data_IF_781568230821
#
_entry.id   IF_781568230821
#
_cell.length_a   1.000
_cell.length_b   1.000
_cell.length_c   1.000
_cell.angle_alpha   90.00
_cell.angle_beta   90.00
_cell.angle_gamma   90.00
#
_symmetry.space_group_name_H-M   'P 1'
#
loop_
_entity.id
_entity.type
_entity.pdbx_description
1 polymer ?
#
# COMPACT_ATOMS: atom_id res chain seq x y z
N UNK A 1 37.10 37.60 -62.58
CA UNK A 1 35.80 37.76 -62.50
C UNK A 1 35.17 36.38 -61.91
N UNK A 2 35.66 36.26 -60.92
CA UNK A 2 35.09 34.52 -60.14
C UNK A 2 34.15 34.65 -58.87
N UNK A 3 33.09 34.43 -59.00
CA UNK A 3 32.43 34.39 -58.48
C UNK A 3 31.91 32.80 -57.48
N UNK A 4 32.17 33.05 -56.11
CA UNK A 4 32.23 32.46 -55.27
C UNK A 4 30.87 31.76 -54.63
N UNK A 5 29.82 30.85 -54.99
CA UNK A 5 28.70 30.51 -54.84
C UNK A 5 28.92 30.02 -53.04
N UNK A 6 28.77 30.37 -51.82
CA UNK A 6 28.83 30.28 -50.69
C UNK A 6 27.19 28.99 -50.37
N UNK A 7 27.47 27.86 -50.18
CA UNK A 7 26.42 27.02 -49.62
C UNK A 7 26.20 26.79 -48.25
N UNK A 8 24.73 27.52 -47.72
CA UNK A 8 24.81 27.41 -46.53
C UNK A 8 24.26 25.81 -45.83
N UNK A 9 25.13 25.07 -45.21
CA UNK A 9 24.12 23.99 -45.26
C UNK A 9 23.08 24.13 -43.80
N UNK A 10 22.09 23.75 -43.73
CA UNK A 10 21.00 23.85 -42.82
C UNK A 10 21.08 22.53 -41.63
N UNK A 11 21.90 22.65 -40.56
CA UNK A 11 21.87 22.05 -39.73
C UNK A 11 20.34 21.50 -38.71
N UNK A 12 19.50 20.59 -39.46
CA UNK A 12 18.47 20.55 -38.89
C UNK A 12 18.67 19.63 -37.45
N UNK A 13 18.56 19.89 -36.51
CA UNK A 13 18.73 19.63 -34.70
C UNK A 13 17.53 18.43 -34.53
N UNK A 14 17.41 17.56 -34.70
CA UNK A 14 16.19 16.65 -34.76
C UNK A 14 16.51 16.62 -32.84
N UNK A 15 15.04 17.29 -32.18
CA UNK A 15 14.94 16.92 -30.83
C UNK A 15 14.43 15.69 -30.94
N UNK A 16 15.40 14.88 -30.44
CA UNK A 16 14.74 13.59 -29.62
C UNK A 16 14.42 14.01 -27.99
N UNK A 17 12.49 14.04 -28.25
CA UNK A 17 11.85 13.65 -26.89
C UNK A 17 12.11 12.58 -26.57
N UNK A 18 13.16 12.23 -25.29
CA UNK A 18 13.92 11.33 -24.61
C UNK A 18 12.20 11.13 -24.04
N UNK A 19 11.37 10.28 -24.58
CA UNK A 19 10.19 9.77 -22.98
C UNK A 19 10.72 8.31 -22.39
N UNK A 20 11.36 9.29 -21.15
CA UNK A 20 12.17 8.57 -20.28
C UNK A 20 10.80 7.22 -19.58
N UNK A 21 11.04 6.51 -19.95
CA UNK A 21 10.34 5.04 -19.93
C UNK A 21 9.77 5.38 -18.17
N UNK A 22 9.43 5.62 -17.76
CA UNK A 22 8.78 5.64 -15.90
C UNK A 22 8.81 4.42 -15.83
N UNK A 23 9.52 4.23 -14.76
CA UNK A 23 10.50 2.86 -14.10
C UNK A 23 9.25 2.16 -13.40
N UNK A 24 9.08 1.20 -13.48
CA UNK A 24 7.59 0.44 -12.93
C UNK A 24 8.04 0.16 -11.34
N UNK A 25 6.60 0.83 -11.13
CA UNK A 25 6.29 0.81 -9.72
C UNK A 25 6.93 -0.55 -8.63
N UNK A 26 7.72 -0.09 -7.29
CA UNK A 26 8.55 -0.84 -6.52
C UNK A 26 8.41 -0.65 -5.68
N UNK A 27 6.94 -0.93 -4.95
CA UNK A 27 6.86 -0.85 -3.35
C UNK A 27 7.85 -1.32 -2.23
N UNK A 28 7.81 -0.59 -1.22
CA UNK A 28 8.91 -0.88 0.11
C UNK A 28 8.85 -2.07 0.38
N UNK A 29 10.12 -2.95 0.47
CA UNK A 29 10.21 -4.36 1.71
C UNK A 29 9.96 -3.89 3.18
N UNK A 30 9.79 -4.80 3.36
CA UNK A 30 9.25 -4.98 5.43
C UNK A 30 10.25 -5.45 5.79
N UNK A 31 10.52 -5.04 6.94
CA UNK A 31 11.85 -5.77 7.79
C UNK A 31 11.31 -5.85 9.36
N UNK A 32 11.68 -7.13 9.76
CA UNK A 32 11.20 -7.64 11.13
C UNK A 32 12.44 -7.48 12.31
N UNK A 33 12.67 -6.90 13.34
CA UNK A 33 13.10 -7.10 14.29
C UNK A 33 12.77 -7.44 15.48
N UNK A 34 12.61 -8.61 15.41
CA UNK A 34 12.32 -9.57 16.94
C UNK A 34 10.72 -9.34 16.88
N UNK A 35 9.52 -8.65 17.75
CA UNK A 35 8.63 -8.24 18.21
C UNK A 35 7.82 -7.36 16.83
N UNK A 36 8.77 -6.35 16.20
CA UNK A 36 8.67 -4.75 15.43
C UNK A 36 8.67 -5.22 14.07
N UNK A 37 7.83 -5.03 13.29
CA UNK A 37 7.45 -4.60 11.57
C UNK A 37 7.93 -3.42 11.41
N UNK A 38 8.88 -3.01 10.52
CA UNK A 38 8.57 -2.02 9.50
C UNK A 38 8.78 -1.77 8.18
N UNK A 39 8.37 -0.90 7.81
CA UNK A 39 7.91 -0.37 6.21
C UNK A 39 8.30 0.60 5.87
N UNK A 40 8.27 1.37 4.68
CA UNK A 40 8.76 2.81 4.05
C UNK A 40 8.39 2.56 2.63
N UNK A 41 7.58 3.33 2.50
CA UNK A 41 6.73 3.94 0.94
C UNK A 41 8.14 4.64 -0.26
N UNK A 42 7.01 4.80 -1.61
CA UNK A 42 8.17 5.32 -2.23
C UNK A 42 8.31 6.76 -1.77
N UNK A 43 8.01 7.35 -0.79
CA UNK A 43 8.43 9.03 -0.43
C UNK A 43 8.67 8.61 0.83
N UNK A 44 9.38 7.37 1.20
CA UNK A 44 10.02 7.35 2.79
C UNK A 44 9.48 7.92 3.68
N UNK A 45 7.39 7.94 3.65
CA UNK A 45 7.20 7.95 4.92
C UNK A 45 7.91 6.55 5.38
N UNK A 46 7.86 6.47 6.53
CA UNK A 46 8.11 4.65 7.38
C UNK A 46 6.78 4.98 8.42
N UNK A 47 7.14 3.62 8.54
CA UNK A 47 5.93 2.95 9.49
C UNK A 47 6.41 1.97 10.63
N UNK A 48 6.31 1.21 11.78
CA UNK A 48 7.03 0.76 12.60
C UNK A 48 5.48 -0.10 13.31
N UNK A 49 5.64 -1.05 13.58
CA UNK A 49 4.52 -1.76 14.26
C UNK A 49 4.93 -2.61 15.47
N UNK A 50 4.45 -2.67 16.35
CA UNK A 50 4.47 -3.92 16.92
C UNK A 50 3.69 -5.03 16.62
N UNK A 51 4.65 -6.31 16.88
CA UNK A 51 3.69 -7.68 16.52
C UNK A 51 3.63 -7.94 17.74
N UNK A 52 2.12 -9.06 18.00
CA UNK A 52 2.38 -10.30 19.10
C UNK A 52 3.66 -10.91 19.65
N UNK A 53 4.51 -11.16 20.66
CA UNK A 53 5.18 -12.12 20.42
C UNK A 53 5.46 -13.88 20.06
N UNK A 54 5.82 -14.56 19.93
CA UNK A 54 5.75 -15.84 19.51
C UNK A 54 5.16 -16.48 20.18
N UNK A 55 4.40 -17.36 20.46
CA UNK A 55 4.07 -18.15 21.07
C UNK A 55 2.81 -17.28 21.96
N UNK A 56 2.75 -16.40 22.54
CA UNK A 56 2.02 -14.78 23.28
C UNK A 56 0.42 -15.84 23.22
N UNK A 57 -0.19 -15.88 24.31
CA UNK A 57 -2.01 -15.89 24.37
C UNK A 57 -2.45 -14.90 23.67
N UNK A 58 -3.37 -14.92 23.07
CA UNK A 58 -4.07 -13.75 22.06
C UNK A 58 -4.98 -13.30 23.26
N UNK A 59 -4.86 -11.74 23.49
CA UNK A 59 -5.55 -11.10 24.79
C UNK A 59 -6.86 -10.70 23.94
N UNK A 60 -7.97 -10.95 25.07
CA UNK A 60 -9.54 -10.73 24.66
C UNK A 60 -9.61 -9.95 23.52
N UNK A 61 -9.01 -8.85 23.53
CA UNK A 61 -8.94 -7.31 22.94
C UNK A 61 -7.57 -6.89 22.37
N UNK A 62 -7.27 -7.48 21.58
CA UNK A 62 -5.58 -6.94 21.04
C UNK A 62 -5.51 -5.51 21.11
N UNK A 63 -4.31 -5.15 21.43
CA UNK A 63 -4.33 -3.40 21.36
C UNK A 63 -3.23 -3.88 19.78
N UNK A 64 -3.22 -2.87 18.90
CA UNK A 64 -2.09 -3.04 17.84
C UNK A 64 -1.33 -1.05 18.50
N UNK A 65 -0.37 -1.10 18.50
CA UNK A 65 0.92 -0.08 18.46
C UNK A 65 1.64 0.43 17.15
N UNK A 66 1.24 1.50 16.71
CA UNK A 66 2.91 1.91 16.19
C UNK A 66 3.30 3.08 15.92
N UNK A 67 4.72 3.67 15.33
CA UNK A 67 5.47 4.84 15.39
C UNK A 67 5.08 5.12 13.95
N UNK A 68 4.80 6.13 13.06
CA UNK A 68 4.86 6.68 11.89
C UNK A 68 5.71 7.99 11.56
N UNK A 69 6.32 8.27 10.54
CA UNK A 69 6.98 9.72 10.30
C UNK A 69 7.00 9.39 8.90
N UNK A 70 6.70 10.61 8.62
CA UNK A 70 6.94 11.36 6.92
C UNK A 70 8.90 11.61 6.83
N UNK A 71 8.86 11.39 5.68
CA UNK A 71 10.12 12.45 5.21
C UNK A 71 10.16 13.63 5.33
N UNK A 72 11.55 14.03 5.44
CA UNK A 72 11.72 16.16 5.10
C UNK A 72 11.71 16.12 6.60
N UNK A 73 12.83 17.31 6.95
CA UNK A 73 13.55 17.84 7.75
C UNK A 73 12.17 17.59 9.00
N UNK A 74 11.28 18.73 8.63
CA UNK A 74 9.83 19.19 9.40
C UNK A 74 9.27 17.76 10.13
N UNK A 75 9.08 16.96 9.65
CA UNK A 75 8.52 15.84 9.61
C UNK A 75 8.46 15.15 11.26
N UNK A 76 7.40 15.51 11.73
CA UNK A 76 7.47 14.90 13.40
C UNK A 76 6.72 13.62 13.76
N UNK A 77 7.32 12.83 14.59
CA UNK A 77 6.74 11.00 14.51
C UNK A 77 5.40 11.19 15.46
N UNK A 78 4.45 10.12 14.68
CA UNK A 78 3.25 10.08 15.01
C UNK A 78 3.05 8.53 16.16
N UNK A 79 2.68 8.55 17.05
CA UNK A 79 2.80 7.19 17.95
C UNK A 79 1.14 6.86 17.77
N UNK A 80 0.74 5.71 17.40
CA UNK A 80 -0.92 5.90 17.53
C UNK A 80 -0.76 4.30 18.01
N UNK A 81 -2.43 4.01 18.72
CA UNK A 81 -2.93 3.22 18.76
C UNK A 81 -4.07 2.72 18.47
N UNK A 82 -4.58 1.41 18.10
CA UNK A 82 -5.49 1.20 17.82
C UNK A 82 -6.33 -0.49 18.42
N UNK A 83 -7.57 -0.47 18.91
CA UNK A 83 -8.18 -1.42 19.43
C UNK A 83 -9.72 -1.32 19.19
N UNK A 84 -10.35 -2.70 19.71
CA UNK A 84 -12.00 -2.30 19.01
C UNK A 84 -12.62 -1.61 20.88
N UNK A 85 -13.31 -0.93 20.93
CA UNK A 85 -13.23 -0.17 21.88
C UNK A 85 -15.18 1.03 21.56
N UNK A 86 -15.43 1.75 22.51
CA UNK A 86 -16.55 2.57 22.16
C UNK A 86 -16.08 3.92 22.79
N UNK A 87 -16.86 5.30 22.19
CA UNK A 87 -17.01 6.29 23.05
C UNK A 87 -15.09 7.02 22.87
N UNK A 88 -15.14 8.08 24.02
CA UNK A 88 -14.12 9.03 24.20
C UNK A 88 -13.40 8.41 25.43
N UNK A 89 -12.42 8.40 25.50
CA UNK A 89 -11.75 7.92 26.89
C UNK A 89 -10.40 8.61 27.06
N UNK A 90 -9.81 8.72 27.91
CA UNK A 90 -8.52 9.54 28.21
C UNK A 90 -7.62 7.75 27.73
N UNK A 91 -6.26 7.94 27.54
CA UNK A 91 -5.27 6.58 27.79
C UNK A 91 -4.28 7.69 28.44
N UNK A 92 -3.12 6.49 28.68
CA UNK A 92 -1.48 7.13 29.22
C UNK A 92 -0.55 6.13 28.79
N UNK A 93 0.19 6.60 28.29
CA UNK A 93 1.44 5.85 27.82
C UNK A 93 2.62 5.51 28.92
N UNK A 94 3.05 4.28 29.42
CA UNK A 94 3.90 4.44 30.48
C UNK A 94 5.16 3.68 29.99
N UNK A 95 5.96 3.79 29.80
CA UNK A 95 7.10 3.47 29.18
C UNK A 95 8.20 3.38 31.07
N UNK A 96 9.03 1.96 31.48
CA UNK A 96 9.18 1.95 32.68
C UNK A 96 8.59 2.28 33.88
N UNK A 97 6.89 2.25 33.42
CA UNK A 97 6.30 2.74 34.79
C UNK A 97 5.86 4.05 34.65
N UNK A 98 7.21 4.44 33.95
CA UNK A 98 6.75 6.44 33.84
C UNK A 98 5.81 6.77 32.79
N UNK A 99 4.72 7.28 33.36
CA UNK A 99 4.10 8.09 32.05
C UNK A 99 4.82 9.51 31.40
N UNK A 100 4.47 8.73 29.85
CA UNK A 100 5.18 9.42 28.99
C UNK A 100 4.55 10.35 28.06
N UNK A 101 3.23 9.48 27.83
CA UNK A 101 2.37 10.89 27.11
C UNK A 101 1.35 10.42 27.76
N UNK A 102 0.24 11.12 27.10
CA UNK A 102 -1.53 11.48 27.38
C UNK A 102 -1.35 11.04 25.45
N UNK A 103 -3.48 10.89 25.70
CA UNK A 103 -4.00 10.93 24.35
C UNK A 103 -5.09 11.19 24.73
N UNK A 104 -6.34 11.48 23.72
CA UNK A 104 -7.49 11.22 23.75
C UNK A 104 -8.45 9.90 22.78
N UNK A 105 -8.41 8.64 23.26
CA UNK A 105 -9.17 8.17 22.33
C UNK A 105 -10.22 7.93 22.04
N UNK A 106 -10.65 8.06 20.90
CA UNK A 106 -12.08 7.64 20.68
C UNK A 106 -12.52 6.32 19.95
N UNK A 107 -13.28 5.28 20.35
CA UNK A 107 -13.68 3.96 19.25
C UNK A 107 -12.64 3.12 19.82
N UNK A 108 -11.59 3.73 20.73
CA UNK A 108 -10.25 2.32 20.54
C UNK A 108 -9.18 3.04 19.77
N UNK A 109 -9.04 4.54 19.46
CA UNK A 109 -8.11 4.93 17.81
C UNK A 109 -7.85 5.88 18.88
N UNK A 110 -6.35 6.24 19.20
CA UNK A 110 -5.91 7.26 19.54
C UNK A 110 -4.51 7.79 18.89
N UNK A 111 -4.27 8.66 18.65
CA UNK A 111 -2.88 9.51 18.28
C UNK A 111 -2.17 9.97 19.13
N UNK A 112 -0.71 10.45 19.60
CA UNK A 112 0.22 11.17 19.89
C UNK A 112 1.04 11.79 19.16
N UNK A 113 0.95 13.28 18.82
CA UNK A 113 1.88 13.96 18.16
C UNK A 113 2.79 14.84 18.58
N UNK A 114 3.64 15.36 18.26
CA UNK A 114 4.46 16.26 18.06
C UNK A 114 5.46 16.14 19.22
N UNK A 115 5.77 17.01 20.29
CA UNK A 115 7.02 16.61 20.89
C UNK A 115 6.67 15.23 22.00
N UNK A 116 5.36 14.98 21.96
CA UNK A 116 5.51 13.87 23.13
C UNK A 116 5.33 12.60 22.41
N UNK A 117 5.18 12.19 21.09
CA UNK A 117 4.97 11.36 20.22
C UNK A 117 6.77 11.03 20.22
N UNK A 118 7.53 11.98 19.97
CA UNK A 118 9.06 11.88 19.76
C UNK A 118 9.58 11.13 21.22
N UNK A 119 9.22 11.91 22.10
CA UNK A 119 9.33 11.45 23.82
C UNK A 119 9.20 10.01 23.54
N UNK A 120 7.30 9.56 23.96
CA UNK A 120 7.60 8.13 23.93
C UNK A 120 8.23 7.50 22.87
N UNK A 121 8.40 7.33 21.30
CA UNK A 121 9.18 6.84 20.52
C UNK A 121 10.65 7.02 20.58
N UNK A 122 11.11 7.55 21.86
CA UNK A 122 12.74 7.44 22.32
C UNK A 122 12.54 6.64 23.38
N UNK A 123 11.30 6.71 24.39
CA UNK A 123 11.34 6.27 25.37
C UNK A 123 11.01 4.73 25.10
N UNK A 124 10.22 4.32 23.82
CA UNK A 124 9.67 2.81 23.15
C UNK A 124 10.94 2.23 22.92
N UNK A 125 12.23 2.72 21.93
CA UNK A 125 13.26 2.23 21.54
C UNK A 125 14.27 1.89 22.66
N UNK A 126 14.17 2.48 23.87
CA UNK A 126 15.07 2.47 24.87
C UNK A 126 14.91 1.41 26.10
N UNK A 127 13.25 1.23 25.93
CA UNK A 127 12.49 0.57 27.83
C UNK A 127 12.51 -0.80 26.94
N UNK A 128 12.29 -1.50 28.06
CA UNK A 128 12.20 -2.90 28.10
C UNK A 128 10.15 -2.94 27.89
N UNK A 129 9.69 -2.67 28.91
CA UNK A 129 7.95 -2.27 29.54
C UNK A 129 7.39 -1.44 28.86
N UNK A 130 6.44 -1.55 28.41
CA UNK A 130 5.34 -0.34 28.20
C UNK A 130 4.32 -1.33 28.61
N UNK A 131 3.39 -0.51 29.10
CA UNK A 131 1.49 -0.27 29.26
C UNK A 131 1.01 1.25 28.44
N UNK A 132 -0.28 0.98 28.06
CA UNK A 132 -1.29 1.21 27.72
C UNK A 132 -2.55 1.05 28.71
N UNK A 133 -2.86 2.51 29.52
CA UNK A 133 -4.06 2.48 30.44
C UNK A 133 -5.06 3.40 29.72
N UNK A 134 -6.25 3.46 30.60
CA UNK A 134 -7.11 4.33 30.38
C UNK A 134 -7.40 3.93 32.39
N UNK A 135 -7.31 4.94 33.17
CA UNK A 135 -7.50 4.82 34.33
C UNK A 135 -6.76 4.20 34.95
N UNK A 136 -7.32 3.44 35.85
CA UNK A 136 -6.87 1.92 36.41
C UNK A 136 -7.02 0.92 35.70
N UNK A 137 -7.28 0.68 34.29
CA UNK A 137 -7.33 -0.32 33.42
C UNK A 137 -6.39 -0.37 32.42
N UNK A 138 -6.13 -1.48 31.95
CA UNK A 138 -4.94 -1.54 31.43
C UNK A 138 -5.23 -1.91 29.64
N UNK A 139 -4.75 -1.31 29.03
CA UNK A 139 -5.69 -1.69 27.62
C UNK A 139 -4.60 -2.57 26.96
N UNK A 140 -3.34 -2.49 27.31
CA UNK A 140 -2.32 -3.24 26.84
C UNK A 140 -1.09 -3.46 27.30
N UNK A 141 -0.28 -4.15 26.99
CA UNK A 141 1.59 -4.48 27.26
C UNK A 141 2.17 -5.02 25.92
N UNK A 142 2.21 -3.85 25.02
CA UNK A 142 2.88 -4.13 23.37
C UNK A 142 4.52 -4.54 24.08
N UNK A 143 4.69 -5.25 23.20
CA UNK A 143 6.56 -5.41 23.48
C UNK A 143 7.21 -4.24 22.78
N UNK A 144 8.34 -4.10 23.69
CA UNK A 144 9.20 -3.22 22.83
C UNK A 144 10.90 -3.91 22.21
N UNK A 145 10.72 -5.12 22.07
CA UNK A 145 11.72 -6.45 21.81
C UNK A 145 11.65 -6.08 20.14
N UNK A 146 13.27 -5.20 19.74
CA UNK A 146 13.20 -4.74 18.43
C UNK A 146 12.79 -3.39 17.97
N UNK A 147 12.01 -2.58 18.86
CA UNK A 147 11.51 -1.39 18.57
C UNK A 147 12.52 -0.29 18.31
N UNK A 148 13.87 -0.34 19.29
CA UNK A 148 15.15 0.35 19.05
C UNK A 148 15.68 -0.03 17.56
N UNK A 149 15.82 -1.47 16.92
CA UNK A 149 16.03 -1.49 15.72
C UNK A 149 14.98 -1.08 14.47
N UNK A 150 13.76 -1.16 14.74
CA UNK A 150 12.79 -0.40 13.70
C UNK A 150 12.63 0.60 13.54
N UNK A 151 13.35 1.50 14.91
CA UNK A 151 13.10 3.40 14.45
C UNK A 151 14.57 3.55 13.83
N UNK A 152 15.84 3.18 14.69
CA UNK A 152 17.07 3.26 14.28
C UNK A 152 17.10 2.80 12.12
N UNK A 153 15.99 2.12 12.16
CA UNK A 153 16.36 1.92 10.51
C UNK A 153 15.56 2.89 9.90
N UNK A 154 14.27 3.47 10.18
CA UNK A 154 13.46 4.58 10.45
C UNK A 154 14.35 6.11 9.64
N UNK A 155 15.42 5.97 10.81
CA UNK A 155 16.49 7.28 10.92
C UNK A 155 16.93 7.01 9.74
N UNK A 156 17.66 5.94 9.65
CA UNK A 156 18.45 5.12 8.25
C UNK A 156 17.76 5.77 7.14
N UNK A 157 17.20 5.39 6.51
CA UNK A 157 15.67 4.90 5.40
C UNK A 157 15.56 6.85 5.18
N UNK A 158 15.20 7.58 6.11
CA UNK A 158 15.00 8.40 6.09
C UNK A 158 16.07 10.04 6.13
N UNK A 159 17.35 9.06 6.28
CA UNK A 159 18.92 10.23 6.09
C UNK A 159 18.56 11.05 7.12
N UNK A 160 18.17 10.73 8.79
CA UNK A 160 17.77 11.12 9.81
C UNK A 160 19.23 10.72 10.79
N UNK A 161 19.70 9.48 10.37
CA UNK A 161 21.01 9.09 11.45
C UNK A 161 21.99 10.27 11.52
N UNK A 162 22.38 10.45 12.54
CA UNK A 162 23.79 10.92 13.05
C UNK A 162 23.00 12.50 13.08
N UNK A 163 21.49 13.22 12.78
CA UNK A 163 21.12 14.21 13.26
C UNK A 163 20.59 14.72 14.42
N UNK A 164 20.56 15.51 14.79
CA UNK A 164 19.40 16.14 15.92
C UNK A 164 17.86 15.44 16.06
N UNK A 165 17.64 15.22 14.77
CA UNK A 165 16.22 14.97 14.79
C UNK A 165 15.85 13.42 14.32
N UNK A 166 16.98 12.56 14.51
CA UNK A 166 17.11 11.09 14.89
C UNK A 166 16.01 11.01 15.95
N UNK A 167 15.28 9.82 16.16
CA UNK A 167 14.80 9.09 17.09
C UNK A 167 15.85 8.15 18.06
N UNK A 168 16.73 7.54 17.49
CA UNK A 168 17.71 6.61 17.85
C UNK A 168 19.03 6.81 17.92
N UNK A 169 19.19 6.94 16.71
CA UNK A 169 20.74 7.22 15.43
C UNK A 169 21.07 8.66 15.86
N UNK A 170 20.40 9.32 16.84
CA UNK A 170 20.98 11.01 17.19
C UNK A 170 22.71 11.21 17.00
N UNK A 171 22.67 12.50 16.50
CA UNK A 171 24.24 12.96 16.25
C UNK A 171 23.90 14.47 16.06
N UNK A 172 25.24 15.22 15.69
CA UNK A 172 25.24 16.64 16.06
C UNK A 172 24.84 17.05 14.33
N UNK A 173 24.57 16.33 13.86
CA UNK A 173 23.92 17.56 12.17
C UNK A 173 22.70 18.10 12.57
N UNK A 174 22.56 19.37 11.98
CA UNK A 174 21.30 20.05 12.14
C UNK A 174 20.02 19.06 11.55
N UNK A 175 18.84 19.61 11.04
CA UNK A 175 17.61 18.88 10.49
C UNK A 175 17.71 19.19 9.28
N UNK A 176 19.08 20.33 8.88
CA UNK A 176 19.02 20.82 7.40
C UNK A 176 19.74 19.58 6.44
N UNK A 177 19.89 18.76 7.47
CA UNK A 177 20.96 17.62 6.39
C UNK A 177 19.64 16.75 6.00
N UNK A 178 18.64 16.90 6.33
CA UNK A 178 17.72 15.95 5.98
C UNK A 178 17.04 15.89 4.80
N UNK A 179 17.08 15.09 3.47
CA UNK A 179 16.59 15.54 2.65
C UNK A 179 14.91 15.67 2.92
N UNK A 180 14.50 16.55 1.67
CA UNK A 180 13.34 16.17 1.27
C UNK A 180 12.79 14.66 0.80
N UNK A 181 11.03 14.59 1.54
CA UNK A 181 10.33 13.46 0.90
C UNK A 181 10.79 14.27 -0.70
N UNK A 182 10.74 12.42 -1.29
CA UNK A 182 10.59 12.34 -3.37
C UNK A 182 9.01 12.82 -3.21
N UNK A 183 9.25 13.44 -4.53
CA UNK A 183 7.96 13.48 -4.92
C UNK A 183 7.00 12.20 -5.04
N UNK A 184 5.78 12.36 -4.94
CA UNK A 184 4.96 10.87 -5.30
C UNK A 184 5.01 10.90 -6.96
N UNK A 185 5.11 9.79 -7.13
CA UNK A 185 4.30 9.64 -8.83
C UNK A 185 2.89 10.55 -9.42
N UNK A 186 2.87 11.51 -10.11
CA UNK A 186 1.19 11.79 -10.38
C UNK A 186 0.98 10.72 -11.52
N UNK A 187 -0.41 10.09 -11.33
CA UNK A 187 -0.72 9.53 -12.18
C UNK A 187 -2.41 10.21 -12.60
N UNK A 188 -2.76 10.10 -14.15
CA UNK A 188 -3.95 10.70 -14.70
C UNK A 188 -5.05 9.38 -14.98
N UNK A 189 -5.94 9.71 -14.20
CA UNK A 189 -6.87 8.22 -14.49
C UNK A 189 -7.90 8.76 -15.59
N UNK A 190 -8.06 7.61 -16.46
CA UNK A 190 -9.36 7.87 -17.22
C UNK A 190 -10.27 7.80 -16.89
N UNK A 191 -11.29 9.07 -17.38
CA UNK A 191 -12.77 9.46 -16.81
C UNK A 191 -13.47 8.14 -18.14
N UNK A 192 -13.93 7.04 -16.78
CA UNK A 192 -14.93 6.27 -17.01
C UNK A 192 -16.47 6.89 -17.67
N UNK A 193 -16.63 6.26 -19.20
CA UNK A 193 -17.76 7.01 -19.43
C UNK A 193 -19.18 6.62 -18.83
N UNK A 194 -20.20 7.43 -18.51
CA UNK A 194 -21.84 7.23 -18.20
C UNK A 194 -22.26 6.37 -19.51
N UNK A 195 -23.16 5.43 -19.11
CA UNK A 195 -23.84 4.79 -19.75
C UNK A 195 -24.24 3.40 -18.80
N UNK A 196 -25.35 2.42 -19.81
CA UNK A 196 -26.22 1.40 -19.39
C UNK A 196 -24.47 0.35 -19.00
N UNK A 197 -25.16 -0.75 -18.57
CA UNK A 197 -24.19 -2.00 -17.84
C UNK A 197 -23.33 -2.41 -19.09
N UNK A 198 -22.50 -3.01 -19.20
CA UNK A 198 -22.06 -3.98 -20.71
C UNK A 198 -22.82 -5.02 -21.10
N UNK A 199 -22.93 -5.12 -21.84
CA UNK A 199 -23.88 -6.30 -22.42
C UNK A 199 -23.10 -7.42 -21.85
N UNK A 200 -24.27 -8.87 -21.34
CA UNK A 200 -23.43 -10.01 -20.67
C UNK A 200 -22.78 -10.47 -22.05
N UNK A 201 -21.80 -11.57 -22.10
CA UNK A 201 -21.26 -12.66 -22.97
C UNK A 201 -22.19 -13.25 -23.26
N UNK A 202 -22.13 -13.63 -24.19
CA UNK A 202 -22.50 -14.86 -25.41
C UNK A 202 -21.97 -15.81 -24.89
N UNK A 203 -22.90 -17.32 -24.97
CA UNK A 203 -22.22 -17.85 -24.77
C UNK A 203 -20.82 -18.73 -25.72
N UNK A 204 -20.63 -18.63 -26.55
CA UNK A 204 -19.50 -18.97 -27.43
C UNK A 204 -18.59 -17.93 -26.93
N UNK A 205 -18.96 -16.60 -26.12
CA UNK A 205 -17.72 -15.69 -25.98
C UNK A 205 -17.25 -16.18 -24.72
N UNK A 206 -18.24 -16.50 -23.74
CA UNK A 206 -17.90 -17.19 -22.42
C UNK A 206 -17.06 -18.56 -22.63
N UNK A 207 -17.35 -19.31 -23.44
CA UNK A 207 -16.42 -20.63 -23.85
C UNK A 207 -15.06 -20.12 -24.22
N UNK A 208 -15.18 -18.96 -24.72
CA UNK A 208 -13.49 -18.87 -25.47
C UNK A 208 -13.14 -18.23 -24.24
N UNK A 209 -13.39 -16.97 -23.63
CA UNK A 209 -12.70 -16.30 -22.17
C UNK A 209 -12.36 -17.34 -21.39
N UNK A 210 -12.88 -18.33 -20.80
CA UNK A 210 -12.67 -19.06 -20.06
C UNK A 210 -11.88 -20.09 -20.62
N UNK A 211 -11.69 -20.47 -21.55
CA UNK A 211 -10.20 -21.30 -22.67
C UNK A 211 -8.71 -20.20 -22.49
N UNK A 212 -9.25 -19.21 -22.80
CA UNK A 212 -8.38 -18.07 -23.14
C UNK A 212 -7.80 -17.94 -21.60
N UNK A 213 -8.28 -17.78 -20.33
CA UNK A 213 -7.78 -17.45 -19.02
C UNK A 213 -7.54 -18.70 -18.71
N UNK A 214 -7.87 -20.17 -19.02
CA UNK A 214 -7.49 -21.19 -18.42
C UNK A 214 -8.40 -21.45 -17.43
N UNK A 215 -9.31 -20.78 -16.70
CA UNK A 215 -10.01 -21.26 -15.24
C UNK A 215 -11.27 -22.20 -15.42
N UNK A 216 -11.06 -22.74 -16.63
CA UNK A 216 -12.37 -23.78 -16.92
C UNK A 216 -12.54 -24.82 -15.58
N UNK A 217 -11.54 -25.20 -14.55
CA UNK A 217 -11.57 -26.13 -13.16
C UNK A 217 -11.59 -25.12 -12.79
N UNK A 218 -11.51 -24.02 -12.04
CA UNK A 218 -11.25 -23.20 -11.18
C UNK A 218 -12.32 -22.40 -10.63
N UNK A 219 -13.27 -22.33 -11.74
CA UNK A 219 -14.73 -21.25 -11.22
C UNK A 219 -15.79 -22.13 -10.80
N UNK A 220 -16.45 -21.85 -9.79
CA UNK A 220 -17.43 -22.47 -9.13
C UNK A 220 -18.69 -22.47 -9.93
N UNK A 221 -19.49 -23.45 -10.31
CA UNK A 221 -21.01 -23.30 -11.18
C UNK A 221 -21.96 -21.99 -10.77
N UNK A 222 -21.49 -21.38 -9.39
CA UNK A 222 -22.39 -19.99 -9.09
C UNK A 222 -22.03 -19.16 -9.00
N UNK A 223 -20.56 -18.72 -10.05
CA UNK A 223 -19.64 -18.02 -10.13
C UNK A 223 -19.77 -17.63 -11.57
N UNK A 224 -20.28 -16.36 -12.06
CA UNK A 224 -20.30 -15.46 -13.40
C UNK A 224 -19.23 -14.53 -13.09
N UNK A 225 -18.11 -14.13 -14.96
CA UNK A 225 -17.43 -13.15 -15.11
C UNK A 225 -18.18 -11.66 -14.62
N UNK A 226 -17.79 -10.49 -13.95
CA UNK A 226 -18.18 -9.54 -13.54
C UNK A 226 -17.98 -8.35 -14.90
N UNK A 227 -18.74 -7.46 -15.49
CA UNK A 227 -18.34 -6.76 -16.49
C UNK A 227 -18.41 -5.33 -16.09
N UNK A 228 -17.62 -4.83 -16.40
CA UNK A 228 -17.59 -3.35 -16.29
C UNK A 228 -16.86 -2.54 -17.30
N UNK A 229 -17.11 -1.31 -17.51
CA UNK A 229 -17.04 -0.30 -18.73
C UNK A 229 -15.94 0.06 -18.48
N UNK A 230 -15.01 0.43 -19.12
CA UNK A 230 -13.85 1.08 -18.94
C UNK A 230 -13.42 1.80 -20.08
N UNK A 231 -14.26 1.68 -21.65
CA UNK A 231 -14.60 3.02 -22.32
C UNK A 231 -15.76 2.78 -23.36
N UNK A 232 -16.22 3.65 -24.30
CA UNK A 232 -16.99 3.00 -25.41
C UNK A 232 -16.67 1.67 -25.89
N UNK A 233 -16.07 1.30 -26.05
CA UNK A 233 -15.21 0.01 -26.97
C UNK A 233 -14.84 -1.45 -26.10
N UNK A 234 -14.30 -0.82 -24.85
CA UNK A 234 -13.68 -1.58 -23.73
C UNK A 234 -14.24 -1.86 -22.72
N UNK A 235 -14.53 -3.13 -21.94
CA UNK A 235 -14.79 -3.63 -20.85
C UNK A 235 -13.73 -4.83 -20.41
N UNK A 236 -13.45 -4.35 -18.52
CA UNK A 236 -13.05 -5.12 -17.78
C UNK A 236 -14.18 -6.05 -17.52
N UNK A 237 -13.70 -7.37 -17.69
CA UNK A 237 -13.80 -8.48 -17.24
C UNK A 237 -13.18 -9.24 -16.29
N UNK A 238 -13.84 -9.40 -15.22
CA UNK A 238 -13.28 -10.06 -14.20
C UNK A 238 -13.56 -11.50 -14.34
N UNK A 239 -12.70 -12.47 -14.42
CA UNK A 239 -12.78 -13.42 -14.40
C UNK A 239 -12.72 -14.65 -12.88
N UNK A 240 -13.60 -15.25 -12.65
CA UNK A 240 -13.67 -15.86 -11.19
C UNK A 240 -12.36 -17.07 -11.74
N UNK A 241 -11.37 -17.53 -10.77
CA UNK A 241 -10.58 -18.50 -10.75
C UNK A 241 -9.55 -19.03 -9.57
N UNK A 242 -10.68 -19.69 -9.76
CA UNK A 242 -10.38 -20.18 -7.96
C UNK A 242 -10.73 -19.62 -6.55
N UNK A 243 -10.58 -20.13 -5.98
CA UNK A 243 -11.15 -19.44 -4.22
C UNK A 243 -10.64 -20.77 -2.85
N UNK A 244 -9.97 -20.02 -2.16
CA UNK A 244 -9.57 -20.84 -1.01
C UNK A 244 -10.57 -20.21 -0.25
N UNK A 245 -10.59 -20.87 1.65
CA UNK A 245 -11.26 -20.67 2.66
C UNK A 245 -12.10 -19.06 2.19
N UNK A 246 -10.91 -17.96 2.42
CA UNK A 246 -11.47 -16.52 2.77
C UNK A 246 -10.64 -15.78 1.35
N UNK A 247 -9.79 -15.71 0.27
CA UNK A 247 -9.63 -15.59 -0.80
C UNK A 247 -10.41 -15.97 -1.90
N UNK A 248 -10.74 -15.14 -2.57
CA UNK A 248 -11.38 -15.93 -4.19
C UNK A 248 -10.08 -15.07 -5.10
N UNK A 249 -9.84 -15.65 -6.32
CA UNK A 249 -8.91 -15.16 -7.27
C UNK A 249 -9.72 -14.43 -8.34
N UNK A 250 -9.15 -13.85 -9.33
CA UNK A 250 -9.89 -13.05 -10.44
C UNK A 250 -8.73 -13.16 -11.79
N UNK A 251 -9.26 -13.06 -12.59
CA UNK A 251 -8.21 -12.68 -13.45
C UNK A 251 -8.96 -11.67 -14.40
N UNK A 252 -8.29 -10.28 -14.50
CA UNK A 252 -8.63 -9.71 -14.96
C UNK A 252 -8.30 -9.77 -17.02
N UNK A 253 -9.62 -9.57 -17.55
CA UNK A 253 -8.98 -9.48 -18.81
C UNK A 253 -9.61 -8.36 -19.49
N UNK A 254 -9.59 -7.36 -20.40
CA UNK A 254 -10.01 -6.45 -21.29
C UNK A 254 -10.81 -7.03 -22.64
N UNK A 255 -12.30 -7.00 -22.46
CA UNK A 255 -13.22 -7.10 -23.76
C UNK A 255 -12.55 -6.22 -24.98
N UNK A 256 -12.92 -6.24 -26.05
CA UNK A 256 -13.26 -5.06 -27.07
C UNK A 256 -13.88 -5.50 -27.87
N UNK A 257 -15.04 -5.10 -28.49
CA UNK A 257 -15.83 -5.13 -29.55
C UNK A 257 -17.19 -5.49 -29.76
N UNK A 258 -18.18 -5.82 -30.23
CA UNK A 258 -19.62 -5.54 -30.22
C UNK A 258 -19.84 -6.80 -30.09
N UNK A 259 -20.98 -7.29 -28.97
CA UNK A 259 -21.29 -8.31 -27.80
C UNK A 259 -21.70 -9.24 -29.42
N UNK A 260 -21.07 -10.77 -29.01
CA UNK A 260 -20.87 -11.76 -30.03
C UNK A 260 -19.80 -12.19 -30.59
N UNK A 261 -18.68 -10.64 -30.80
CA UNK A 261 -17.47 -10.68 -31.71
C UNK A 261 -16.71 -9.79 -30.85
N UNK A 262 -16.03 -10.38 -29.62
CA UNK A 262 -15.53 -9.56 -28.70
C UNK A 262 -14.38 -10.35 -28.89
N UNK A 263 -13.37 -9.71 -28.74
CA UNK A 263 -12.04 -10.43 -28.72
C UNK A 263 -11.45 -9.74 -27.15
N UNK A 264 -10.18 -10.98 -26.50
CA UNK A 264 -9.83 -10.67 -25.23
C UNK A 264 -8.20 -10.53 -25.32
N UNK A 265 -7.69 -10.19 -24.72
CA UNK A 265 -6.34 -9.81 -24.01
C UNK A 265 -6.22 -9.42 -22.92
N UNK A 266 -5.23 -9.47 -21.59
CA UNK A 266 -5.52 -10.14 -20.26
C UNK A 266 -5.32 -8.03 -20.03
N UNK A 267 -5.64 -8.39 -19.14
CA UNK A 267 -5.18 -6.37 -18.44
C UNK A 267 -3.87 -6.16 -18.37
N UNK A 268 -3.13 -5.03 -18.68
CA UNK A 268 -1.99 -4.78 -18.67
C UNK A 268 -2.10 -3.44 -16.90
N UNK A 269 -0.76 -4.00 -16.55
CA UNK A 269 -0.71 -3.39 -14.72
C UNK A 269 0.93 -2.93 -15.24
N UNK A 270 1.02 -1.81 -14.17
CA UNK A 270 2.84 -1.32 -14.54
C UNK A 270 3.12 -1.75 -13.40
N UNK A 271 2.56 -2.78 -12.51
CA UNK A 271 3.26 -3.74 -11.40
C UNK A 271 2.57 -4.87 -11.47
N UNK A 272 3.25 -5.87 -11.53
CA UNK A 272 2.57 -7.30 -11.30
C UNK A 272 1.28 -7.32 -10.12
N UNK A 273 0.47 -7.56 -10.04
CA UNK A 273 -0.93 -7.55 -9.69
C UNK A 273 -0.39 -9.02 -7.58
N UNK A 274 -0.19 -8.20 -6.76
CA UNK A 274 -0.03 -9.45 -5.63
C UNK A 274 0.66 -10.51 -5.75
N UNK A 275 0.25 -11.58 -4.64
CA UNK A 275 1.00 -12.60 -4.30
C UNK A 275 1.00 -13.92 -5.41
N UNK A 276 -0.41 -14.03 -5.50
CA UNK A 276 -0.30 -14.83 -6.99
C UNK A 276 -0.31 -15.30 -8.03
N UNK A 277 0.02 -13.56 -8.63
CA UNK A 277 0.05 -13.33 -9.80
C UNK A 277 1.51 -14.69 -10.25
N UNK A 278 0.91 -15.45 -11.06
CA UNK A 278 1.99 -16.47 -12.01
C UNK A 278 2.94 -15.55 -13.55
N UNK A 279 3.96 -15.54 -14.12
CA UNK A 279 4.19 -15.49 -14.84
C UNK A 279 3.20 -15.66 -16.56
N UNK A 280 1.74 -16.32 -16.49
CA UNK A 280 1.04 -16.56 -17.56
C UNK A 280 -0.16 -15.25 -17.23
N UNK A 281 -0.36 -14.52 -16.12
CA UNK A 281 -1.28 -13.79 -16.50
C UNK A 281 -1.43 -13.28 -15.07
N UNK A 282 -1.84 -11.76 -14.86
CA UNK A 282 -2.57 -11.23 -13.46
C UNK A 282 -3.49 -11.74 -13.24
N UNK A 283 -3.23 -11.76 -11.64
CA UNK A 283 -4.13 -12.69 -10.82
C UNK A 283 -4.35 -11.41 -9.35
N UNK A 284 -5.57 -11.23 -9.04
CA UNK A 284 -6.19 -10.14 -8.68
C UNK A 284 -6.54 -11.21 -7.00
N UNK A 285 -6.59 -10.65 -6.01
CA UNK A 285 -7.63 -11.55 -5.01
C UNK A 285 -8.37 -10.27 -4.30
N UNK A 286 -9.69 -11.26 -4.08
CA UNK A 286 -11.27 -10.32 -3.18
C UNK A 286 -10.75 -9.36 -3.92
N UNK A 287 -10.62 -8.81 -5.30
CA UNK A 287 -11.06 -7.67 -6.49
C UNK A 287 -12.34 -6.71 -6.10
N UNK A 288 -12.22 -5.68 -6.47
CA UNK A 288 -13.03 -5.00 -6.26
C UNK A 288 -13.03 -3.77 -7.17
N UNK A 289 -14.29 -3.02 -7.73
CA UNK A 289 -13.96 -2.27 -8.91
C UNK A 289 -14.69 -0.58 -8.61
N UNK A 290 -14.59 0.12 -8.79
CA UNK A 290 -14.88 1.49 -8.15
C UNK A 290 -15.50 2.46 -9.73
N UNK A 291 -16.05 2.75 -10.45
CA UNK A 291 -15.97 3.06 -11.72
C UNK A 291 -16.02 4.71 -11.68
N UNK A 292 -16.43 5.15 -10.54
CA UNK A 292 -16.34 6.83 -10.43
C UNK A 292 -14.85 7.09 -10.04
N UNK A 293 -13.82 6.37 -9.37
CA UNK A 293 -12.50 6.23 -9.40
C UNK A 293 -11.91 5.86 -10.57
N UNK A 294 -12.34 5.08 -11.36
CA UNK A 294 -11.51 4.08 -12.02
C UNK A 294 -10.40 3.19 -11.59
N UNK A 295 -11.13 2.77 -10.55
CA UNK A 295 -10.49 1.98 -9.30
C UNK A 295 -10.52 0.80 -9.24
N UNK A 296 -9.08 0.07 -9.12
CA UNK A 296 -9.26 -1.65 -9.25
C UNK A 296 -8.84 -1.65 -7.91
N UNK A 297 -9.34 -2.59 -6.55
CA UNK A 297 -8.68 -2.82 -5.50
C UNK A 297 -8.46 -4.58 -5.58
N UNK A 298 -7.46 -4.80 -4.83
CA UNK A 298 -6.71 -6.08 -4.57
C UNK A 298 -6.73 -6.56 -3.31
N UNK A 299 -7.11 -7.86 -2.71
CA UNK A 299 -6.80 -7.60 -1.19
C UNK A 299 -6.84 -9.17 -0.54
N UNK A 300 -5.28 -9.75 -0.81
CA UNK A 300 -4.76 -10.95 -0.30
C UNK A 300 -4.44 -10.92 1.23
N UNK A 301 -5.52 -11.91 2.19
CA UNK A 301 -5.48 -12.27 3.05
C UNK A 301 -4.33 -13.36 3.52
N UNK A 302 -3.10 -13.52 4.14
CA UNK A 302 -2.55 -14.47 4.38
C UNK A 302 -3.01 -15.49 5.28
N UNK A 303 -3.70 -15.05 6.05
CA UNK A 303 -4.82 -16.54 7.15
C UNK A 303 -5.96 -15.54 7.36
N UNK A 304 -7.66 -16.58 7.37
CA UNK A 304 -8.60 -16.31 7.71
C UNK A 304 -9.12 -15.20 8.74
N UNK A 305 -8.26 -14.36 9.42
CA UNK A 305 -8.29 -13.41 10.86
C UNK A 305 -7.91 -12.24 10.06
N UNK A 306 -6.93 -12.12 9.08
CA UNK A 306 -6.52 -10.98 7.80
C UNK A 306 -5.58 -10.50 8.78
N UNK A 307 -4.95 -10.74 9.41
CA UNK A 307 -3.69 -9.76 10.43
C UNK A 307 -2.43 -10.45 10.00
N UNK A 308 -2.03 -10.40 8.85
CA UNK A 308 -1.03 -10.53 7.34
C UNK A 308 -1.70 -10.42 6.17
N UNK A 309 -1.25 -10.15 5.03
CA UNK A 309 -1.13 -10.11 3.93
C UNK A 309 -0.72 -8.76 3.09
N UNK A 310 -1.46 -8.44 1.73
CA UNK A 310 -1.28 -7.30 0.99
C UNK A 310 -2.51 -7.32 -0.02
N UNK A 311 -2.41 -5.70 0.21
CA UNK A 311 -3.73 -5.03 -0.43
C UNK A 311 -2.75 -3.98 -1.52
N UNK A 312 -3.49 -3.53 -2.70
CA UNK A 312 -2.91 -2.91 -3.70
C UNK A 312 -4.11 -2.75 -4.55
N UNK A 313 -3.80 -1.08 -5.10
CA UNK A 313 -5.14 -0.14 -5.63
C UNK A 313 -4.19 0.06 -7.08
N UNK A 314 -5.19 0.34 -8.39
CA UNK A 314 -5.04 0.10 -9.32
C UNK A 314 -6.01 1.47 -10.14
N UNK A 315 -5.51 2.19 -11.10
CA UNK A 315 -6.46 2.94 -11.35
C UNK A 315 -6.48 2.91 -13.07
N UNK A 316 -7.17 2.82 -13.71
CA UNK A 316 -7.27 2.91 -15.27
C UNK A 316 -6.71 4.13 -15.45
N UNK A 317 -5.69 3.74 -16.46
CA UNK A 317 -5.33 5.41 -17.30
C UNK A 317 -5.59 5.80 -18.66
N UNK A 318 -6.34 4.24 -19.14
CA UNK A 318 -6.61 4.79 -20.47
C UNK A 318 -6.49 3.58 -21.63
N UNK A 319 -5.18 3.04 -21.29
CA UNK A 319 -3.96 2.09 -21.53
C UNK A 319 -3.83 0.98 -20.96
N UNK A 320 -3.65 0.90 -19.49
CA UNK A 320 -2.83 0.31 -18.51
C UNK A 320 -3.74 0.35 -16.93
N UNK A 321 -3.44 -0.75 -16.06
CA UNK A 321 -3.51 -0.23 -15.01
C UNK A 321 -2.26 0.30 -14.06
N UNK A 322 -2.57 1.35 -13.08
CA UNK A 322 -1.16 1.97 -12.66
C UNK A 322 -1.50 1.90 -11.39
N UNK A 323 -0.31 1.16 -9.95
CA UNK A 323 -0.64 1.35 -9.11
C UNK A 323 -0.20 2.54 -8.28
N UNK A 324 -1.35 2.93 -7.38
CA UNK A 324 -1.56 3.59 -6.70
C UNK A 324 -1.23 3.66 -5.50
N UNK A 325 -1.48 2.72 -4.65
CA UNK A 325 -1.25 2.34 -3.46
C UNK A 325 -0.90 0.81 -3.33
N UNK A 326 -0.48 0.98 -2.46
CA UNK A 326 0.17 -0.70 -1.96
C UNK A 326 0.51 -0.69 -0.21
N UNK A 327 0.02 -1.82 0.25
CA UNK A 327 -0.01 -2.20 1.78
C UNK A 327 0.74 -3.72 2.34
N UNK A 328 1.33 -3.53 3.01
CA UNK A 328 1.66 -5.06 3.52
C UNK A 328 1.76 -5.63 4.98
N UNK A 329 1.55 -6.63 5.53
CA UNK A 329 1.67 -7.32 6.36
C UNK A 329 2.53 -8.78 6.33
N UNK A 330 3.74 -8.98 6.53
CA UNK A 330 4.06 -9.98 6.11
C UNK A 330 4.34 -11.07 7.38
N UNK A 331 3.90 -10.40 8.87
CA UNK A 331 4.46 -11.22 10.09
C UNK A 331 2.48 -11.57 10.62
N UNK A 332 2.44 -12.73 10.42
CA UNK A 332 0.92 -13.12 10.69
C UNK A 332 1.16 -13.01 12.35
N UNK A 333 0.94 -11.94 13.27
CA UNK A 333 1.31 -11.87 14.38
C UNK A 333 0.51 -10.65 14.95
N UNK A 334 -1.05 -10.60 14.74
CA UNK A 334 -2.03 -10.11 15.13
C UNK A 334 -1.96 -8.45 15.48
N UNK A 335 -1.73 -8.04 13.67
CA UNK A 335 -1.88 -6.72 13.22
C UNK A 335 -2.86 -6.43 11.94
N UNK A 336 -4.14 -6.14 12.23
CA UNK A 336 -4.77 -5.88 10.92
C UNK A 336 -4.28 -4.43 10.34
N UNK A 337 -3.90 -3.18 10.85
CA UNK A 337 -2.78 -2.15 10.33
C UNK A 337 -1.70 -2.90 9.55
N UNK A 338 -2.19 -2.49 8.10
CA UNK A 338 -0.83 -3.19 7.24
C UNK A 338 -0.48 -1.62 6.42
N UNK A 339 1.05 -2.21 6.86
CA UNK A 339 1.87 -0.56 6.53
C UNK A 339 2.09 -0.01 4.71
N UNK A 340 2.12 0.88 4.46
CA UNK A 340 2.21 1.14 3.44
C UNK A 340 3.36 0.99 2.73
N UNK A 341 3.14 1.27 1.40
CA UNK A 341 4.67 0.53 1.28
C UNK A 341 4.87 1.44 -0.66
N UNK A 342 4.04 1.94 -0.89
CA UNK A 342 3.62 2.48 -2.28
C UNK A 342 2.41 3.52 -2.09
N UNK A 343 2.86 4.73 -2.63
CA UNK A 343 1.83 5.83 -2.67
C UNK A 343 1.90 6.44 -4.02
N UNK A 344 0.94 6.76 -4.75
CA UNK A 344 0.97 8.04 -5.73
C UNK A 344 -0.28 8.76 -5.60
N UNK A 345 -0.10 10.25 -6.05
CA UNK A 345 -1.18 11.18 -6.76
C UNK A 345 -2.06 11.13 -7.36
N UNK A 346 -3.31 10.65 -7.58
CA UNK A 346 -4.05 10.67 -8.71
C UNK A 346 -4.77 11.98 -9.12
N UNK A 347 -4.87 11.56 -10.49
CA UNK A 347 -5.57 13.28 -11.07
C UNK A 347 -6.81 12.64 -12.07
N UNK A 348 -7.73 13.74 -12.59
CA UNK A 348 -8.59 13.56 -13.41
C UNK A 348 -7.70 14.17 -14.92
#
# INVERSE_FOLDING_TARGET
MGAKTLSAAALAALLASSHSLAQAPKPGALETYKDWTIGCDNRNRCEAVALMPDGADWPEIPLMIGVARDAGADAAAEVWISREGRGAVDVSFLVEGRKIATARARDGEAKVRGPQASALAIAMARGTTMEVRSGNKIWGRPSLAGSGAALRYMDARQGRAGTMTALVATGPMGSMAVKPAPAAPVIRRAIIPNGPAPAPLWREELVKLIAFTGCAGEMRSDQTPELHRLSKTETLVLVPCGSGAYNVTSVPVIATGVPGRRTFRFAPFDAAPGWLSDDKHPTLVNVGWAPEKSRLDSFAKGRGIGDCGGSEAYVWDGARFRLVEATSMGECRGVWHWIPTWNAEVTD
#
